data_IF_972013688219
#
_entry.id   IF_972013688219
#
_cell.length_a   1.000
_cell.length_b   1.000
_cell.length_c   1.000
_cell.angle_alpha   90.00
_cell.angle_beta   90.00
_cell.angle_gamma   90.00
#
_symmetry.space_group_name_H-M   'P 1'
#
loop_
_entity.id
_entity.type
_entity.pdbx_description
1 polymer ?
#
# COMPACT_ATOMS: atom_id res chain seq x y z
N UNK A 1 -28.93 -7.04 1.83
CA UNK A 1 -27.71 -5.92 1.11
C UNK A 1 -26.72 -5.23 2.33
N UNK A 2 -25.72 -5.56 2.25
CA UNK A 2 -24.67 -4.81 3.39
C UNK A 2 -24.79 -3.51 3.19
N UNK A 3 -25.10 -2.66 3.81
CA UNK A 3 -24.79 -1.11 3.65
C UNK A 3 -23.22 -0.52 3.48
N UNK A 4 -23.00 0.30 2.58
CA UNK A 4 -21.73 0.42 2.67
C UNK A 4 -21.55 1.12 3.05
N UNK A 5 -20.63 0.66 4.82
CA UNK A 5 -19.91 1.65 5.72
C UNK A 5 -19.19 2.68 5.29
N UNK A 6 -19.53 3.50 4.71
CA UNK A 6 -18.44 4.91 4.06
C UNK A 6 -18.11 5.43 5.32
N UNK A 7 -16.93 4.65 6.18
CA UNK A 7 -15.79 5.38 7.16
C UNK A 7 -15.43 6.55 6.25
N UNK A 8 -15.60 7.88 6.86
CA UNK A 8 -14.94 9.10 6.24
C UNK A 8 -13.52 8.86 6.57
N UNK A 9 -12.82 9.84 5.82
CA UNK A 9 -11.12 9.44 6.25
C UNK A 9 -11.22 10.58 7.33
N UNK A 10 -10.51 10.06 8.38
CA UNK A 10 -10.40 10.90 9.51
C UNK A 10 -8.63 11.39 9.37
N UNK A 11 -8.47 12.19 10.28
CA UNK A 11 -7.00 13.08 9.65
C UNK A 11 -6.03 12.19 10.50
N UNK A 12 -6.49 11.47 11.09
CA UNK A 12 -5.28 10.30 11.91
C UNK A 12 -5.46 9.42 11.14
N UNK A 13 -6.32 8.84 10.10
CA UNK A 13 -6.42 7.80 9.09
C UNK A 13 -5.47 8.46 7.85
N UNK A 14 -5.37 9.89 7.40
CA UNK A 14 -5.29 10.65 6.54
C UNK A 14 -3.53 10.38 6.74
N UNK A 15 -2.68 10.69 8.45
CA UNK A 15 -1.48 10.85 8.63
C UNK A 15 -0.52 9.69 8.73
N UNK A 16 -1.86 8.67 9.32
CA UNK A 16 -1.07 6.73 9.16
C UNK A 16 -0.53 6.34 7.80
N UNK A 17 -2.06 6.68 6.21
CA UNK A 17 -1.45 6.59 5.40
C UNK A 17 -0.12 7.03 4.35
N UNK A 18 0.46 8.09 4.75
CA UNK A 18 1.22 8.72 4.39
C UNK A 18 2.62 8.64 5.40
N UNK A 19 2.66 8.68 6.48
CA UNK A 19 3.44 7.50 7.06
C UNK A 19 4.10 5.80 6.32
N UNK A 20 3.27 5.39 6.29
CA UNK A 20 3.08 4.75 5.64
C UNK A 20 3.36 4.13 3.93
N UNK A 21 3.43 5.18 3.73
CA UNK A 21 3.65 5.64 1.64
C UNK A 21 5.22 5.94 2.20
N UNK A 22 5.41 6.91 3.18
CA UNK A 22 6.59 7.41 3.01
C UNK A 22 7.60 6.09 3.81
N UNK A 23 7.67 5.31 4.70
CA UNK A 23 8.09 3.71 5.05
C UNK A 23 8.51 2.88 4.09
N UNK A 24 7.83 2.93 2.53
CA UNK A 24 7.88 2.02 1.34
C UNK A 24 6.86 0.61 1.63
N UNK A 25 5.99 0.82 2.99
CA UNK A 25 5.07 -0.10 3.06
C UNK A 25 4.37 -0.10 1.51
N UNK A 26 3.58 -1.55 1.23
CA UNK A 26 3.42 -1.88 0.31
C UNK A 26 1.49 -1.56 0.62
N UNK A 27 0.59 -1.58 -0.26
CA UNK A 27 -1.05 -1.13 -0.46
C UNK A 27 -1.51 -1.98 0.58
N UNK A 28 -1.09 -3.73 0.74
CA UNK A 28 -1.75 -4.47 1.59
C UNK A 28 -1.13 -4.64 2.88
N UNK A 29 -0.09 -3.96 3.33
CA UNK A 29 0.33 -3.80 4.53
C UNK A 29 -0.78 -2.07 5.03
N UNK A 30 -0.75 -1.54 4.11
CA UNK A 30 -1.09 -0.17 4.30
C UNK A 30 -3.08 -0.20 4.63
N UNK A 31 -3.43 -1.31 3.88
CA UNK A 31 -5.07 -1.56 3.89
C UNK A 31 -5.19 -2.84 5.16
N UNK A 32 -4.32 -2.81 5.68
CA UNK A 32 -4.44 -3.93 6.98
C UNK A 32 -4.54 -3.19 8.05
N UNK A 33 -3.20 -2.25 7.88
CA UNK A 33 -2.99 -1.34 8.81
C UNK A 33 -4.50 0.03 9.16
N UNK A 34 -4.85 0.50 8.01
CA UNK A 34 -6.03 0.83 7.82
C UNK A 34 -7.23 0.44 8.00
N UNK A 35 -7.46 -0.92 8.43
CA UNK A 35 -8.36 -1.64 8.12
C UNK A 35 -9.87 -1.07 7.39
N UNK A 36 -8.96 -1.03 6.03
CA UNK A 36 -9.44 -0.24 4.33
C UNK A 36 -9.59 -1.15 3.47
N UNK A 37 -10.46 -1.59 2.43
CA UNK A 37 -10.01 -2.00 1.36
C UNK A 37 -9.21 -1.51 0.38
N UNK A 38 -8.12 -2.12 -0.10
CA UNK A 38 -6.69 -1.59 -0.89
C UNK A 38 -7.08 -0.53 -1.82
N UNK A 39 -8.96 -0.79 -2.42
CA UNK A 39 -9.25 -0.10 -3.44
C UNK A 39 -9.23 1.27 -2.99
N UNK A 40 -10.15 1.77 -1.39
CA UNK A 40 -10.19 2.74 -1.26
C UNK A 40 -8.81 3.39 -0.44
N UNK A 41 -7.81 3.03 -0.19
CA UNK A 41 -6.36 3.16 0.15
C UNK A 41 -5.71 3.58 -0.73
N UNK A 42 -5.61 3.03 -2.26
CA UNK A 42 -5.22 3.50 -3.25
C UNK A 42 -5.60 4.81 -4.04
N UNK A 43 -6.89 4.88 -3.85
CA UNK A 43 -7.49 5.94 -4.31
C UNK A 43 -7.47 7.32 -3.77
N UNK A 44 -6.87 6.89 -2.51
CA UNK A 44 -7.12 8.15 -1.09
C UNK A 44 -5.59 8.86 -1.17
N UNK A 45 -4.86 7.92 -1.15
CA UNK A 45 -3.07 7.69 -1.74
C UNK A 45 -3.20 8.52 -3.07
N UNK A 46 -3.62 8.22 -4.12
CA UNK A 46 -3.84 9.02 -5.27
C UNK A 46 -4.49 10.36 -5.42
N UNK A 47 -5.15 10.95 -4.66
CA UNK A 47 -5.79 11.76 -4.25
C UNK A 47 -4.55 12.84 -3.21
N UNK A 48 -4.56 12.37 -2.85
CA UNK A 48 -3.46 13.23 -1.68
C UNK A 48 -1.70 13.02 -2.38
N UNK A 49 -1.65 12.76 -3.58
CA UNK A 49 -0.33 12.78 -4.21
C UNK A 49 0.79 12.37 -4.31
N UNK A 50 0.33 10.73 -3.22
CA UNK A 50 1.19 9.56 -2.48
C UNK A 50 0.89 8.48 -3.53
N UNK A 51 1.80 7.94 -4.26
CA UNK A 51 1.91 6.33 -4.31
C UNK A 51 2.33 5.36 -3.62
N UNK A 52 2.07 3.98 -3.46
CA UNK A 52 2.40 2.95 -2.53
C UNK A 52 3.71 2.41 -3.39
N UNK A 53 4.28 1.39 -3.60
CA UNK A 53 5.13 0.56 -4.10
C UNK A 53 4.29 -0.60 -5.01
N UNK A 54 4.14 -0.68 -6.10
CA UNK A 54 3.41 -1.33 -6.51
C UNK A 54 3.87 -3.16 -6.76
N UNK A 55 3.79 -4.10 -6.86
CA UNK A 55 4.21 -5.82 -6.54
C UNK A 55 5.58 -5.53 -7.08
N UNK A 56 4.92 -5.15 -8.38
CA UNK A 56 6.69 -4.99 -9.31
C UNK A 56 7.54 -4.15 -8.91
N UNK A 57 7.48 -3.43 -8.49
CA UNK A 57 8.69 -2.81 -7.62
C UNK A 57 9.04 -3.22 -6.74
N UNK A 58 8.39 -3.56 -5.48
CA UNK A 58 9.01 -4.41 -4.80
C UNK A 58 9.69 -5.55 -5.10
N UNK A 59 9.29 -6.45 -5.85
CA UNK A 59 10.02 -7.75 -5.79
C UNK A 59 11.02 -6.70 -7.12
N UNK A 60 11.34 -5.87 -8.02
CA UNK A 60 12.59 -5.25 -8.51
C UNK A 60 13.48 -4.45 -7.45
N UNK A 61 12.88 -4.16 -6.06
CA UNK A 61 13.84 -4.18 -4.81
C UNK A 61 14.47 -5.12 -4.35
N UNK A 62 13.39 -5.57 -3.86
CA UNK A 62 14.19 -7.06 -3.58
C UNK A 62 15.29 -7.87 -4.37
N UNK A 63 15.52 -7.74 -5.48
CA UNK A 63 16.16 -8.55 -6.42
C UNK A 63 17.39 -8.00 -6.06
N UNK A 64 17.30 -6.08 -6.32
CA UNK A 64 18.18 -5.45 -6.11
C UNK A 64 18.94 -5.76 -5.03
N UNK A 65 18.15 -5.48 -4.08
CA UNK A 65 18.91 -5.94 -2.77
C UNK A 65 19.60 -7.61 -2.20
N UNK A 66 18.68 -8.17 -3.57
CA UNK A 66 19.49 -9.60 -2.96
C UNK A 66 18.69 -10.62 -2.16
N UNK A 67 17.89 -10.00 -1.26
CA UNK A 67 17.03 -10.67 -0.79
C UNK A 67 15.75 -11.91 -1.51
N UNK A 68 15.71 -11.23 -3.10
CA UNK A 68 15.25 -12.71 -4.03
C UNK A 68 16.22 -13.36 -4.89
N UNK A 69 16.72 -13.92 -4.89
CA UNK A 69 17.40 -14.95 -5.75
C UNK A 69 16.65 -14.78 -7.09
N UNK A 70 17.59 -15.00 -7.93
CA UNK A 70 16.58 -14.89 -9.26
C UNK A 70 16.33 -16.63 -9.53
N UNK A 71 15.56 -16.57 -10.08
CA UNK A 71 14.61 -17.46 -10.21
C UNK A 71 15.28 -19.09 -11.39
N UNK A 72 16.24 -19.79 -10.89
CA UNK A 72 17.18 -20.59 -11.69
C UNK A 72 16.43 -21.28 -12.58
N UNK A 73 16.75 -21.39 -13.82
CA UNK A 73 16.30 -22.04 -15.06
C UNK A 73 16.16 -23.34 -15.17
N UNK A 74 14.88 -23.98 -15.24
CA UNK A 74 15.12 -25.83 -14.93
C UNK A 74 15.71 -26.09 -16.09
#
# INVERSE_FOLDING_TARGET
MAKPIVKSWRPEDIALLLELAASGATLLRASAALGRPISSVRKKAHQLGTTFPGVRQVRAALRETGAIEPSRPR
#
